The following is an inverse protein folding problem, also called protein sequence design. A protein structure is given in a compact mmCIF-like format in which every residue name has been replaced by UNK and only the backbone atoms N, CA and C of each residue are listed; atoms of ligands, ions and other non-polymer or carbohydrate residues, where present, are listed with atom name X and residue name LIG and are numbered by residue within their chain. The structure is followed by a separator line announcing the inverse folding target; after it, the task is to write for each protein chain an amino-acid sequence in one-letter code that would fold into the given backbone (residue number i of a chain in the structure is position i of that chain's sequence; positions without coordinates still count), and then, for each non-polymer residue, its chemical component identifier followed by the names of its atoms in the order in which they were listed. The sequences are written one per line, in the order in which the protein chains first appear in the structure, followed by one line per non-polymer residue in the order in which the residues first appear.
data_IF_608398898643
#
_entry.id   IF_608398898643
#
_cell.length_a   1.000
_cell.length_b   1.000
_cell.length_c   1.000
_cell.angle_alpha   90.00
_cell.angle_beta   90.00
_cell.angle_gamma   90.00
#
_symmetry.space_group_name_H-M   'P 1'
#
loop_
_entity.id
_entity.type
_entity.pdbx_description
1 polymer ?
#
# COMPACT_ATOMS: atom_id res chain seq x y z
N UNK A 1 6.11 8.54 -6.90
CA UNK A 1 5.15 7.41 -7.87
C UNK A 1 4.99 7.30 -9.12
N UNK A 2 4.77 8.48 -9.40
CA UNK A 2 3.99 9.23 -10.75
C UNK A 2 5.56 9.47 -12.03
N UNK A 3 6.74 9.88 -11.54
CA UNK A 3 7.67 9.95 -12.53
C UNK A 3 7.87 8.47 -12.79
N UNK A 4 8.00 7.38 -11.84
CA UNK A 4 8.56 5.98 -12.24
C UNK A 4 7.39 5.52 -12.75
N UNK A 5 6.13 5.58 -12.88
CA UNK A 5 4.83 5.34 -13.71
C UNK A 5 5.54 5.64 -15.00
N UNK A 6 5.96 6.74 -15.03
CA UNK A 6 5.69 7.60 -16.88
C UNK A 6 6.96 6.75 -17.41
N UNK A 7 7.84 6.11 -16.66
CA UNK A 7 9.20 5.77 -17.50
C UNK A 7 8.89 4.44 -17.43
N UNK A 8 8.50 3.18 -16.47
CA UNK A 8 8.17 1.97 -16.63
C UNK A 8 7.03 1.72 -17.63
N UNK A 9 6.15 2.28 -17.86
CA UNK A 9 4.55 1.65 -18.70
C UNK A 9 4.36 1.06 -18.40
N UNK A 10 4.93 0.02 -17.21
CA UNK A 10 4.24 -1.36 -17.28
C UNK A 10 2.59 -1.37 -17.39
N UNK A 11 2.23 -2.78 -18.29
CA UNK A 11 0.82 -3.29 -18.45
C UNK A 11 0.18 -3.33 -17.28
N UNK A 12 -0.79 -3.32 -17.22
CA UNK A 12 -1.90 -3.92 -16.34
C UNK A 12 -2.22 -5.39 -16.54
N UNK A 13 -2.66 -6.29 -15.45
CA UNK A 13 -2.98 -7.72 -15.85
C UNK A 13 -4.08 -8.21 -16.79
N UNK A 14 -5.30 -6.99 -16.25
CA UNK A 14 -6.63 -6.72 -16.91
C UNK A 14 -6.49 -5.65 -18.20
N UNK A 15 -5.35 -5.73 -19.07
CA UNK A 15 -5.28 -4.88 -20.22
C UNK A 15 -6.10 -4.94 -21.48
N UNK A 16 -6.70 -6.35 -21.52
CA UNK A 16 -7.09 -6.55 -23.08
C UNK A 16 -8.66 -6.39 -22.38
N UNK A 17 -9.14 -6.53 -21.63
CA UNK A 17 -10.03 -5.93 -20.98
C UNK A 17 -10.62 -4.28 -21.20
N UNK A 18 -9.58 -3.58 -20.39
CA UNK A 18 -9.88 -2.42 -20.13
C UNK A 18 -9.53 -1.47 -21.29
N UNK A 19 -8.95 -2.15 -22.71
CA UNK A 19 -8.60 -2.06 -24.18
C UNK A 19 -9.66 -2.14 -25.09
N UNK A 20 -10.82 -3.34 -24.40
CA UNK A 20 -11.94 -3.76 -25.40
C UNK A 20 -11.21 -4.15 -26.30
N UNK A 21 -10.83 -5.19 -26.05
CA UNK A 21 -9.83 -6.31 -27.23
C UNK A 21 -10.93 -6.78 -28.25
N UNK A 22 -10.61 -6.58 -29.66
CA UNK A 22 -11.38 -7.61 -30.32
C UNK A 22 -10.35 -8.70 -31.50
N UNK A 23 -11.25 -9.50 -30.92
CA UNK A 23 -10.19 -10.71 -31.09
C UNK A 23 -9.91 -10.93 -32.87
N UNK A 24 -10.87 -10.60 -33.70
CA UNK A 24 -10.73 -10.51 -35.15
C UNK A 24 -10.02 -9.67 -35.90
N UNK A 25 -10.05 -8.14 -35.33
CA UNK A 25 -9.26 -7.35 -35.93
C UNK A 25 -8.17 -7.11 -35.41
N UNK A 26 -7.97 -7.87 -33.84
CA UNK A 26 -6.57 -7.74 -33.16
C UNK A 26 -6.69 -6.35 -32.90
N UNK A 27 -7.45 -5.61 -32.56
CA UNK A 27 -7.22 -3.90 -32.43
C UNK A 27 -7.88 -3.90 -30.59
N UNK A 28 -7.70 -3.01 -30.17
CA UNK A 28 -8.40 -2.20 -29.31
C UNK A 28 -9.48 -1.16 -29.72
N UNK A 29 -10.23 -1.43 -29.48
CA UNK A 29 -11.51 -0.15 -29.66
C UNK A 29 -11.92 0.78 -28.93
N UNK A 30 -11.17 0.58 -27.22
CA UNK A 30 -11.45 1.75 -26.75
C UNK A 30 -10.32 3.27 -26.31
N UNK A 31 -10.87 4.45 -26.34
CA UNK A 31 -10.17 5.15 -26.16
C UNK A 31 -8.57 5.71 -26.02
N UNK A 32 -8.05 6.26 -26.58
CA UNK A 32 -6.38 6.38 -26.15
C UNK A 32 -6.40 6.73 -24.76
N UNK A 33 -7.18 7.41 -23.98
CA UNK A 33 -6.82 7.66 -22.28
C UNK A 33 -6.80 6.54 -21.42
N UNK A 34 -7.81 5.90 -21.89
CA UNK A 34 -8.10 4.52 -21.44
C UNK A 34 -6.88 3.09 -21.28
N UNK A 35 -6.36 2.98 -22.41
CA UNK A 35 -5.29 2.64 -23.04
C UNK A 35 -4.00 3.10 -22.34
N UNK A 36 -4.07 4.23 -22.54
CA UNK A 36 -2.42 4.68 -21.34
C UNK A 36 -2.51 4.69 -20.15
N UNK A 37 -4.30 4.51 -19.79
CA UNK A 37 -4.16 4.17 -17.73
C UNK A 37 -3.93 2.25 -18.09
N UNK A 38 -4.25 1.78 -18.98
CA UNK A 38 -3.97 0.33 -18.71
C UNK A 38 -2.63 0.22 -19.04
N UNK A 39 -1.67 1.14 -19.49
CA UNK A 39 -0.03 0.88 -19.19
C UNK A 39 0.78 1.48 -17.94
N UNK A 40 0.03 1.70 -16.97
CA UNK A 40 0.18 2.38 -15.69
C UNK A 40 -0.28 1.72 -14.38
N UNK A 41 0.83 0.34 -14.25
CA UNK A 41 0.59 -0.65 -13.57
C UNK A 41 1.79 -0.40 -12.35
N UNK A 42 2.73 -0.64 -12.73
CA UNK A 42 4.42 0.04 -11.91
C UNK A 42 4.23 1.12 -11.39
N UNK A 43 4.84 1.64 -10.52
CA UNK A 43 4.55 0.81 -8.98
C UNK A 43 2.99 1.25 -8.29
N UNK A 44 2.64 0.28 -7.54
CA UNK A 44 1.46 1.26 -7.04
C UNK A 44 1.03 2.33 -6.05
N UNK A 45 0.03 3.31 -6.77
CA UNK A 45 0.13 4.83 -5.93
C UNK A 45 -0.82 3.82 -4.29
N UNK A 46 -1.62 3.23 -4.45
CA UNK A 46 -2.80 2.18 -3.45
C UNK A 46 -2.25 2.15 -2.15
N UNK A 47 -0.79 1.31 -2.83
CA UNK A 47 0.10 0.20 -1.83
C UNK A 47 1.02 1.64 -1.36
N UNK A 48 1.47 2.01 -1.61
CA UNK A 48 2.35 3.31 -1.02
C UNK A 48 1.96 3.99 -0.44
N UNK A 49 0.98 4.75 -0.41
CA UNK A 49 0.21 5.97 0.19
C UNK A 49 -0.12 5.34 1.49
N UNK A 50 -0.99 4.22 1.42
CA UNK A 50 -1.59 3.13 2.72
C UNK A 50 -0.41 2.87 3.16
N UNK A 51 0.32 2.16 2.71
CA UNK A 51 1.80 1.75 3.61
C UNK A 51 2.51 3.05 4.48
N UNK A 52 2.69 4.25 3.92
CA UNK A 52 3.29 5.17 3.95
C UNK A 52 2.45 5.79 5.44
N UNK A 53 1.15 5.62 5.06
CA UNK A 53 -0.08 6.66 6.54
C UNK A 53 0.41 5.68 7.76
N UNK A 54 -0.07 3.92 6.71
CA UNK A 54 0.15 3.24 8.06
C UNK A 54 1.20 3.36 9.47
N UNK A 55 2.47 2.84 8.70
CA UNK A 55 3.57 2.85 9.28
C UNK A 55 3.98 4.00 9.91
N UNK A 56 3.63 5.25 9.42
CA UNK A 56 3.56 6.62 10.54
C UNK A 56 2.59 6.44 11.87
N UNK A 57 1.66 5.77 11.48
CA UNK A 57 0.69 5.60 12.89
C UNK A 57 1.17 4.49 13.56
N UNK A 58 1.94 3.40 13.22
CA UNK A 58 2.80 2.94 14.20
C UNK A 58 3.67 3.04 15.17
N UNK A 59 4.88 4.04 14.63
CA UNK A 59 5.50 4.92 15.21
C UNK A 59 4.75 5.96 16.25
N UNK A 60 3.91 6.79 15.24
CA UNK A 60 3.21 7.87 16.32
C UNK A 60 2.81 7.07 17.46
N UNK A 61 1.96 5.86 17.43
CA UNK A 61 1.53 4.93 18.59
C UNK A 61 2.69 4.56 19.24
N UNK A 62 3.74 4.08 19.03
CA UNK A 62 4.80 3.44 19.82
C UNK A 62 5.38 4.46 20.77
N UNK A 63 5.57 5.75 19.81
CA UNK A 63 5.88 7.07 20.32
C UNK A 63 4.95 7.59 21.75
N UNK A 64 4.00 7.23 21.04
CA UNK A 64 3.01 7.73 22.40
C UNK A 64 2.98 7.01 23.34
N UNK A 65 3.30 5.48 23.53
CA UNK A 65 3.06 4.68 24.49
C UNK A 65 4.48 4.63 25.26
N UNK A 66 5.44 5.18 24.87
CA UNK A 66 6.87 5.30 25.44
C UNK A 66 6.87 6.88 26.25
N UNK A 67 6.30 7.79 26.50
CA UNK A 67 5.52 8.57 26.73
C UNK A 67 4.73 8.13 28.06
N UNK A 68 3.84 7.70 27.58
CA UNK A 68 2.80 7.60 28.65
C UNK A 68 3.41 6.26 29.47
N UNK A 69 4.40 5.30 29.24
CA UNK A 69 4.98 4.70 30.15
C UNK A 69 5.60 5.36 31.54
N UNK A 70 5.87 6.39 30.71
CA UNK A 70 7.14 7.49 32.05
C UNK A 70 6.79 8.01 32.95
N UNK A 71 4.74 8.44 32.65
CA UNK A 71 3.93 8.68 34.04
C UNK A 71 3.16 7.51 34.36
N UNK A 72 3.06 6.15 33.98
CA UNK A 72 2.19 5.16 34.68
C UNK A 72 3.47 4.55 35.84
N UNK A 73 3.58 4.72 37.22
CA UNK A 73 4.47 4.09 37.72
C UNK A 73 3.77 2.58 37.65
N UNK A 74 4.96 1.49 37.75
CA UNK A 74 4.61 0.35 38.16
C UNK A 74 3.39 -0.32 38.50
N UNK A 75 2.01 -0.31 37.91
CA UNK A 75 0.94 -1.20 37.64
C UNK A 75 1.78 -2.36 37.50
N UNK A 76 0.66 -3.64 37.53
CA UNK A 76 1.06 -4.94 37.06
C UNK A 76 0.29 -5.29 36.13
N UNK A 77 0.67 -4.77 34.84
CA UNK A 77 -0.13 -4.96 33.42
C UNK A 77 -0.32 -6.34 33.26
N UNK A 78 -1.81 -6.52 33.56
CA UNK A 78 -1.88 -8.41 33.31
C UNK A 78 -1.46 -8.28 31.64
N UNK A 79 -0.91 -9.51 31.42
CA UNK A 79 -0.53 -10.26 30.11
C UNK A 79 -1.58 -9.64 28.96
N UNK A 80 -2.88 -9.77 29.23
CA UNK A 80 -3.88 -9.20 28.26
C UNK A 80 -3.72 -7.57 27.79
N UNK A 81 -3.42 -7.18 28.56
CA UNK A 81 -2.97 -5.13 28.18
C UNK A 81 -1.53 -5.02 27.48
N UNK A 82 -0.55 -5.62 27.45
CA UNK A 82 0.59 -6.05 26.80
C UNK A 82 -0.18 -6.54 25.63
N UNK A 83 -1.04 -7.25 25.45
CA UNK A 83 -0.77 -7.58 24.41
C UNK A 83 -1.95 -6.99 23.46
N UNK A 84 -2.55 -6.61 24.22
CA UNK A 84 -3.69 -5.38 23.16
C UNK A 84 -3.14 -4.22 22.92
N UNK A 85 -2.28 -3.62 23.67
CA UNK A 85 -1.84 -2.51 23.59
C UNK A 85 -0.45 -3.09 21.99
N UNK A 86 0.02 -3.87 21.74
CA UNK A 86 0.92 -4.70 20.94
C UNK A 86 -0.18 -4.50 19.65
N UNK A 87 -1.50 -5.24 19.84
CA UNK A 87 -2.34 -5.57 19.02
C UNK A 87 -2.84 -4.01 18.34
N UNK A 88 -3.05 -3.00 19.11
CA UNK A 88 -3.32 -1.55 18.43
C UNK A 88 -2.51 -0.84 17.79
N UNK A 89 -1.35 -0.93 18.10
CA UNK A 89 -0.15 -0.33 17.35
C UNK A 89 0.29 -1.06 15.99
N UNK A 90 0.20 -2.25 15.91
CA UNK A 90 0.40 -3.28 14.91
C UNK A 90 -0.94 -3.66 13.45
N UNK A 91 -2.10 -3.15 14.00
CA UNK A 91 -3.08 -3.35 13.47
C UNK A 91 -3.27 -2.76 11.83
N UNK A 92 -2.98 -1.52 12.28
CA UNK A 92 -2.69 -0.58 10.97
C UNK A 92 -1.80 -0.70 10.10
N UNK A 93 -0.62 -2.20 9.99
CA UNK A 93 -0.56 -2.38 9.13
C UNK A 93 -0.85 -3.77 8.75
N UNK A 94 -1.59 -4.36 9.34
CA UNK A 94 -2.81 -6.00 9.16
C UNK A 94 -2.99 -4.59 7.71
N UNK A 95 -4.32 -3.94 8.13
CA UNK A 95 -4.93 -3.10 7.25
C UNK A 95 -3.99 -2.59 6.12
N UNK A 96 -3.00 -2.45 6.21
CA UNK A 96 -2.19 -1.57 5.15
C UNK A 96 -2.38 -3.13 3.86
N UNK A 97 -1.51 -4.20 4.43
CA UNK A 97 -1.51 -5.55 3.91
C UNK A 97 -3.32 -5.51 3.50
N UNK A 98 -4.44 -5.49 4.26
CA UNK A 98 -5.52 -5.92 3.57
C UNK A 98 -5.55 -4.80 1.97
N UNK A 99 -5.88 -3.11 2.37
CA UNK A 99 -5.67 -2.87 1.10
C UNK A 99 -5.28 -3.23 -0.16
N UNK A 100 -3.39 -3.63 0.14
CA UNK A 100 -2.40 -4.01 -0.77
C UNK A 100 -3.29 -5.36 -1.19
N UNK A 101 -3.54 -6.12 -0.28
CA UNK A 101 -4.48 -7.64 -1.29
C UNK A 101 -4.87 -7.43 -2.24
N UNK A 102 -5.71 -6.49 -1.83
CA UNK A 102 -7.10 -5.93 -2.23
C UNK A 102 -6.87 -5.58 -4.06
N UNK A 103 -5.33 -4.81 -3.94
CA UNK A 103 -5.44 -4.84 -5.19
C UNK A 103 -5.13 -5.91 -6.17
N UNK A 104 -4.67 -7.03 -5.77
CA UNK A 104 -4.32 -8.23 -6.61
C UNK A 104 -5.48 -8.83 -6.86
N UNK A 105 -6.37 -8.94 -5.79
CA UNK A 105 -8.11 -9.19 -6.34
C UNK A 105 -8.73 -8.68 -6.97
N UNK A 106 -8.43 -7.56 -7.45
CA UNK A 106 -9.61 -6.40 -8.49
C UNK A 106 -8.57 -6.69 -9.99
N UNK A 107 -7.05 -7.65 -9.81
CA UNK A 107 -6.33 -7.32 -11.07
C UNK A 107 -5.37 -6.07 -11.96
N UNK A 108 -5.63 -5.20 -10.86
CA UNK A 108 -4.68 -3.98 -11.20
C UNK A 108 -3.33 -3.71 -11.15
N UNK A 109 -3.05 -4.92 -10.55
CA UNK A 109 -1.52 -4.51 -10.46
C UNK A 109 -0.84 -6.14 -9.89
N UNK A 110 0.45 -6.27 -10.69
CA UNK A 110 1.16 -7.28 -10.49
C UNK A 110 1.13 -7.31 -8.79
N UNK A 111 2.37 -8.47 -8.33
CA UNK A 111 2.41 -8.69 -6.87
C UNK A 111 3.79 -7.93 -6.68
N UNK A 112 4.48 -8.30 -7.90
CA UNK A 112 5.77 -7.36 -7.87
C UNK A 112 5.62 -5.73 -7.48
N UNK A 113 4.73 -5.58 -8.40
CA UNK A 113 4.25 -3.87 -7.96
C UNK A 113 3.31 -3.11 -7.28
N UNK A 114 2.67 -4.15 -6.23
CA UNK A 114 2.71 -3.95 -4.96
C UNK A 114 3.04 -4.08 -4.00
N UNK A 115 4.11 -5.17 -4.33
CA UNK A 115 5.58 -5.14 -2.99
C UNK A 115 6.27 -4.02 -3.18
N UNK A 116 6.52 -3.44 -4.65
CA UNK A 116 7.27 -2.24 -4.55
C UNK A 116 6.91 -0.84 -3.98
N UNK A 117 5.22 -1.15 -3.97
CA UNK A 117 4.50 0.40 -3.60
C UNK A 117 4.71 0.13 -2.17
N UNK A 118 4.54 -1.08 -1.46
CA UNK A 118 4.77 -0.94 -0.44
C UNK A 118 5.84 -0.86 0.49
N UNK A 119 7.08 -0.96 -0.34
CA UNK A 119 8.77 -0.73 0.13
C UNK A 119 8.87 0.46 -0.10
N UNK A 120 8.74 1.13 -1.00
CA UNK A 120 8.65 2.51 -1.08
C UNK A 120 7.75 3.64 -0.52
N UNK A 121 6.83 3.21 0.26
CA UNK A 121 5.65 3.56 1.28
C UNK A 121 6.61 3.98 2.49
N UNK A 122 6.89 2.68 3.26
CA UNK A 122 7.41 2.18 3.92
C UNK A 122 8.39 3.41 4.47
N UNK A 123 9.46 3.07 3.31
CA UNK A 123 11.21 3.96 3.00
C UNK A 123 10.65 5.65 2.86
N UNK A 124 9.55 6.10 2.47
CA UNK A 124 9.42 7.80 2.35
C UNK A 124 9.04 7.71 3.58
N UNK A 125 7.81 7.09 4.08
CA UNK A 125 8.10 7.36 5.44
C UNK A 125 9.01 7.32 6.82
N UNK A 126 9.75 6.66 7.15
CA UNK A 126 10.56 6.10 7.93
C UNK A 126 12.08 7.21 7.21
N UNK A 127 12.24 8.00 6.39
CA UNK A 127 12.66 9.25 6.42
C UNK A 127 12.03 10.34 6.37
N UNK A 128 10.62 10.20 6.56
CA UNK A 128 9.95 11.43 6.89
C UNK A 128 9.37 11.80 8.08
N UNK A 129 9.56 10.62 9.07
CA UNK A 129 9.26 10.55 10.25
C UNK A 129 11.25 10.83 11.43
N UNK A 130 11.73 10.42 10.76
CA UNK A 130 13.34 10.40 11.50
C UNK A 130 13.43 11.96 10.76
#
# INVERSE_FOLDING_TARGET
TVMIKLWVQRRRPNFYELCGFNHTTKQCTANLKRIREANFSFPSGHSSLVCCAMTFLVWYLHGARKSSSTHHCHSRTNLWSRISSLIITYLPLAWALFVAASRLVDQWHHPSDVIAGLGLGFVTCTIAYH
#
